data_IF_067783897373
#
_entry.id   IF_067783897373
#
_cell.length_a   1.000
_cell.length_b   1.000
_cell.length_c   1.000
_cell.angle_alpha   90.00
_cell.angle_beta   90.00
_cell.angle_gamma   90.00
#
_symmetry.space_group_name_H-M   'P 1'
#
loop_
_entity.id
_entity.type
_entity.pdbx_description
1 polymer ?
#
# COMPACT_ATOMS: atom_id res chain seq x y z
N UNK A 1 -13.40 -28.54 14.12
CA UNK A 1 -14.27 -27.85 15.35
C UNK A 1 -14.67 -26.70 13.91
N UNK A 2 -15.88 -26.59 14.18
CA UNK A 2 -16.76 -25.64 13.39
C UNK A 2 -17.00 -24.37 14.34
N UNK A 3 -16.83 -23.29 14.64
CA UNK A 3 -17.01 -22.38 15.85
C UNK A 3 -17.79 -20.92 14.89
N UNK A 4 -18.73 -21.52 14.32
CA UNK A 4 -19.53 -20.41 13.48
C UNK A 4 -20.55 -20.23 14.26
N UNK A 5 -20.52 -18.72 14.98
CA UNK A 5 -21.77 -18.01 15.57
C UNK A 5 -23.15 -18.53 14.88
N UNK A 6 -24.16 -18.50 15.21
CA UNK A 6 -25.38 -18.62 14.62
C UNK A 6 -25.78 -17.11 13.91
N UNK A 7 -25.65 -17.04 12.34
CA UNK A 7 -26.18 -15.35 12.04
C UNK A 7 -24.71 -15.31 10.81
N UNK A 8 -23.53 -15.68 11.05
CA UNK A 8 -22.39 -15.25 10.13
C UNK A 8 -23.10 -16.18 8.63
N UNK A 9 -23.99 -15.22 7.68
CA UNK A 9 -23.58 -15.76 5.87
C UNK A 9 -22.68 -16.36 5.30
N UNK A 10 -21.90 -17.15 5.28
CA UNK A 10 -19.94 -16.77 4.76
C UNK A 10 -20.16 -16.42 3.14
N UNK A 11 -18.68 -15.83 3.32
CA UNK A 11 -18.83 -15.23 1.98
C UNK A 11 -18.14 -16.05 0.88
N UNK A 12 -18.76 -15.93 0.33
CA UNK A 12 -18.88 -16.81 -1.42
C UNK A 12 -17.51 -16.87 -1.84
N UNK A 13 -16.33 -17.88 -1.79
CA UNK A 13 -15.51 -17.91 -1.93
C UNK A 13 -15.05 -18.46 -3.94
N UNK A 14 -15.52 -17.26 -4.54
CA UNK A 14 -15.10 -16.83 -5.42
C UNK A 14 -13.53 -16.30 -6.25
N UNK A 15 -12.98 -15.38 -5.89
CA UNK A 15 -11.86 -15.00 -6.04
C UNK A 15 -10.60 -15.60 -6.50
N UNK A 16 -10.56 -15.88 -7.91
CA UNK A 16 -9.44 -16.61 -8.48
C UNK A 16 -8.14 -15.82 -8.72
N UNK A 17 -6.69 -16.88 -8.86
CA UNK A 17 -5.62 -16.14 -9.26
C UNK A 17 -5.04 -15.00 -10.03
N UNK A 18 -6.71 -14.45 -10.96
CA UNK A 18 -6.63 -13.41 -11.74
C UNK A 18 -7.00 -12.15 -11.48
N UNK A 19 -8.08 -12.35 -10.07
CA UNK A 19 -8.76 -11.28 -9.58
C UNK A 19 -7.95 -11.10 -8.11
N UNK A 20 -7.39 -11.98 -7.74
CA UNK A 20 -6.13 -11.78 -6.68
C UNK A 20 -4.72 -10.79 -7.82
N UNK A 21 -4.65 -11.23 -8.54
CA UNK A 21 -3.19 -10.56 -9.61
C UNK A 21 -4.03 -8.73 -9.79
N UNK A 22 -4.99 -8.70 -10.13
CA UNK A 22 -6.18 -7.28 -10.55
C UNK A 22 -5.95 -6.53 -9.00
N UNK A 23 -6.65 -7.21 -8.08
CA UNK A 23 -6.43 -6.30 -6.69
C UNK A 23 -5.13 -5.79 -6.26
N UNK A 24 -4.28 -6.71 -6.34
CA UNK A 24 -2.86 -6.16 -5.97
C UNK A 24 -2.25 -5.13 -6.88
N UNK A 25 -2.61 -5.15 -8.32
CA UNK A 25 -2.19 -4.16 -9.28
C UNK A 25 -3.28 -2.87 -8.90
N UNK A 26 -4.50 -2.83 -9.11
CA UNK A 26 -5.38 -1.92 -8.31
C UNK A 26 -4.84 -1.38 -7.45
N UNK A 27 -4.33 -1.98 -5.90
CA UNK A 27 -3.82 -1.20 -5.09
C UNK A 27 -2.29 -0.90 -5.27
N UNK A 28 -1.05 -1.08 -5.49
CA UNK A 28 0.16 -0.54 -5.92
C UNK A 28 -0.10 0.34 -6.80
N UNK A 29 -0.48 0.41 -7.73
CA UNK A 29 -0.28 1.10 -9.05
C UNK A 29 -1.01 2.69 -8.98
N UNK A 30 -0.33 3.49 -8.15
CA UNK A 30 -1.32 5.00 -7.83
C UNK A 30 -0.65 6.27 -8.21
N UNK A 31 -0.77 7.18 -7.64
CA UNK A 31 -0.39 8.82 -7.78
C UNK A 31 1.02 8.28 -7.67
N UNK A 32 1.68 7.66 -7.15
CA UNK A 32 3.03 7.99 -6.86
C UNK A 32 3.45 7.68 -7.70
N UNK A 33 3.28 7.34 -8.99
CA UNK A 33 4.20 7.00 -10.00
C UNK A 33 4.18 8.09 -11.28
N UNK A 34 3.13 8.92 -10.74
CA UNK A 34 2.85 10.62 -11.44
C UNK A 34 3.97 11.69 -10.79
N UNK A 35 4.09 11.17 -9.94
CA UNK A 35 5.11 12.28 -8.82
C UNK A 35 6.46 11.66 -8.39
N UNK A 36 6.75 10.23 -8.28
CA UNK A 36 7.85 9.68 -7.27
C UNK A 36 9.06 10.25 -8.62
N UNK A 37 8.70 9.68 -10.14
CA UNK A 37 10.03 9.86 -10.89
C UNK A 37 10.80 11.63 -11.07
N UNK A 38 9.98 12.82 -10.74
CA UNK A 38 10.23 13.78 -10.97
C UNK A 38 10.94 13.98 -9.52
N UNK A 39 10.79 13.66 -8.61
CA UNK A 39 11.56 13.59 -7.51
C UNK A 39 12.76 12.88 -7.71
N UNK A 40 12.88 11.74 -7.71
CA UNK A 40 14.43 10.81 -8.01
C UNK A 40 14.97 11.36 -9.05
N UNK A 41 14.57 12.44 -10.02
CA UNK A 41 15.51 12.76 -11.62
C UNK A 41 16.07 14.16 -10.83
N UNK A 42 15.04 14.88 -9.36
CA UNK A 42 15.81 15.95 -8.94
C UNK A 42 16.69 15.79 -7.98
N UNK A 43 16.58 14.74 -7.46
CA UNK A 43 18.10 13.93 -6.47
C UNK A 43 19.26 13.18 -7.22
N UNK A 44 19.21 12.43 -7.91
CA UNK A 44 20.26 12.08 -8.80
C UNK A 44 20.63 12.32 -10.07
N UNK A 45 19.74 13.53 -10.87
CA UNK A 45 20.31 14.18 -11.73
C UNK A 45 20.71 13.41 -13.46
N UNK A 46 20.52 12.04 -13.40
CA UNK A 46 21.25 11.55 -14.25
C UNK A 46 20.15 10.18 -14.78
N UNK A 47 19.72 10.22 -16.15
CA UNK A 47 18.44 9.12 -16.52
C UNK A 47 18.81 7.46 -15.98
N UNK A 48 20.45 7.16 -15.90
CA UNK A 48 20.92 5.78 -15.18
C UNK A 48 20.75 5.80 -13.96
N UNK A 49 20.79 6.55 -13.40
CA UNK A 49 20.59 6.92 -11.67
C UNK A 49 19.32 6.63 -11.44
N UNK A 50 18.05 7.44 -12.19
CA UNK A 50 16.62 6.95 -11.96
C UNK A 50 15.68 5.88 -12.26
N UNK A 51 16.42 5.19 -13.55
CA UNK A 51 16.36 4.05 -13.49
C UNK A 51 16.74 2.50 -12.54
N UNK A 52 17.99 2.86 -12.18
CA UNK A 52 18.87 2.35 -11.42
C UNK A 52 17.87 2.07 -9.95
N UNK A 53 17.62 3.52 -9.30
CA UNK A 53 17.01 3.18 -8.33
C UNK A 53 15.80 2.86 -8.47
N UNK A 54 14.71 2.69 -9.46
CA UNK A 54 13.32 1.73 -9.98
C UNK A 54 14.24 0.29 -10.35
N UNK A 55 15.29 -0.50 -10.67
CA UNK A 55 15.69 -1.74 -10.51
C UNK A 55 15.95 -1.74 -9.46
N UNK A 56 16.39 -1.25 -8.04
CA UNK A 56 16.82 -1.64 -7.36
C UNK A 56 15.66 -1.49 -6.20
N UNK A 57 14.46 -0.35 -6.31
CA UNK A 57 13.42 -0.36 -5.30
C UNK A 57 12.24 -1.53 -5.46
N UNK A 58 12.13 -1.82 -7.17
CA UNK A 58 11.62 -2.90 -7.55
C UNK A 58 12.16 -4.36 -7.52
N UNK A 59 13.55 -5.09 -7.15
CA UNK A 59 13.89 -6.02 -6.76
C UNK A 59 13.83 -6.35 -5.25
N UNK A 60 13.43 -5.48 -4.15
CA UNK A 60 13.30 -5.03 -2.83
C UNK A 60 12.54 -5.35 -2.54
N UNK A 61 11.67 -5.20 -4.01
CA UNK A 61 10.29 -5.30 -3.60
C UNK A 61 9.07 -6.35 -3.88
N UNK A 62 10.40 -6.89 -4.93
CA UNK A 62 10.03 -8.53 -4.99
C UNK A 62 10.29 -9.59 -4.18
N UNK A 63 11.45 -8.96 -3.07
CA UNK A 63 12.05 -10.38 -2.21
C UNK A 63 10.90 -9.98 -0.95
N UNK A 64 10.42 -8.93 -0.62
CA UNK A 64 9.40 -8.71 -0.01
C UNK A 64 8.13 -9.66 -0.42
N UNK A 65 7.83 -9.60 -1.43
CA UNK A 65 6.65 -9.86 -2.25
C UNK A 65 6.99 -11.78 -1.89
N UNK A 66 7.65 -12.38 -2.13
CA UNK A 66 8.28 -13.60 -1.89
C UNK A 66 7.75 -13.88 -0.31
N UNK A 67 8.64 -13.21 0.68
CA UNK A 67 8.11 -12.74 2.11
C UNK A 67 6.32 -13.11 2.69
N UNK A 68 6.02 -12.45 1.80
CA UNK A 68 4.97 -12.22 2.40
C UNK A 68 4.33 -13.56 1.55
N UNK A 69 4.26 -13.68 0.44
CA UNK A 69 3.85 -15.59 -0.08
C UNK A 69 3.91 -15.94 0.77
N UNK A 70 5.14 -16.64 1.32
CA UNK A 70 5.61 -17.74 2.37
C UNK A 70 4.78 -16.95 3.51
N UNK A 71 4.27 -16.12 4.06
CA UNK A 71 3.95 -16.13 5.56
C UNK A 71 2.34 -16.31 5.20
N UNK A 72 1.49 -15.57 3.63
CA UNK A 72 0.40 -16.15 3.40
C UNK A 72 -0.01 -17.49 3.42
N UNK A 73 0.96 -18.59 2.81
CA UNK A 73 0.74 -19.55 2.97
C UNK A 73 0.63 -20.65 3.86
N UNK A 74 1.36 -20.19 4.82
CA UNK A 74 1.80 -20.56 6.58
C UNK A 74 0.33 -20.10 7.20
N UNK A 75 -0.25 -18.64 6.90
CA UNK A 75 -1.31 -18.72 7.82
C UNK A 75 -2.33 -18.13 7.03
N UNK A 76 -3.42 -18.72 6.20
CA UNK A 76 -3.72 -18.70 5.44
C UNK A 76 -5.42 -18.15 6.13
N UNK A 77 -5.16 -17.22 7.09
CA UNK A 77 -6.39 -16.62 7.62
C UNK A 77 -7.04 -14.87 6.94
N UNK A 78 -7.71 -14.50 7.43
CA UNK A 78 -7.74 -12.67 7.51
C UNK A 78 -7.15 -11.96 8.48
N UNK A 79 -5.70 -11.16 8.17
CA UNK A 79 -5.57 -10.08 9.38
C UNK A 79 -4.22 -9.74 8.95
N UNK A 80 -4.01 -10.34 8.06
CA UNK A 80 -2.49 -9.77 6.72
C UNK A 80 -0.90 -9.43 8.18
N UNK A 81 -0.44 -9.02 8.02
CA UNK A 81 1.10 -8.12 8.48
C UNK A 81 0.26 -7.98 10.34
N UNK A 82 -0.52 -7.62 10.34
CA UNK A 82 -1.24 -7.53 12.15
C UNK A 82 -1.16 -8.86 12.93
N UNK A 83 -1.60 -9.73 11.88
CA UNK A 83 -2.37 -11.48 12.53
C UNK A 83 -0.57 -11.64 12.38
N UNK A 84 0.26 -11.45 11.48
CA UNK A 84 1.76 -12.47 11.39
C UNK A 84 2.41 -11.66 12.43
N UNK A 85 2.50 -10.03 12.78
CA UNK A 85 2.76 -9.80 14.06
C UNK A 85 2.61 -10.08 15.13
N UNK A 86 1.27 -10.28 15.76
CA UNK A 86 0.49 -11.16 16.86
C UNK A 86 0.64 -12.25 17.32
N UNK A 87 1.23 -12.81 15.97
CA UNK A 87 1.31 -14.56 15.99
C UNK A 87 2.88 -14.61 16.40
N UNK A 88 3.48 -14.04 15.82
CA UNK A 88 5.31 -14.30 15.91
C UNK A 88 5.78 -13.73 17.16
N UNK A 89 4.97 -12.06 17.41
CA UNK A 89 5.00 -11.62 18.88
C UNK A 89 4.50 -11.53 19.56
N UNK A 90 4.87 -10.53 21.24
CA UNK A 90 3.69 -10.49 21.71
C UNK A 90 2.83 -9.63 21.37
N UNK A 91 1.20 -9.65 21.29
CA UNK A 91 0.10 -8.90 21.55
C UNK A 91 0.54 -7.76 20.83
N UNK A 92 1.05 -6.51 22.12
CA UNK A 92 1.87 -5.38 22.18
C UNK A 92 2.16 -5.18 20.89
N UNK A 93 2.70 -5.49 20.33
CA UNK A 93 3.43 -5.49 19.37
C UNK A 93 2.79 -5.13 17.89
N UNK A 94 1.72 -6.06 17.68
CA UNK A 94 0.18 -6.02 16.72
C UNK A 94 -0.19 -5.10 16.95
N UNK A 95 -0.74 -4.92 18.21
CA UNK A 95 -1.20 -3.45 18.96
C UNK A 95 -1.21 -2.35 18.20
N UNK A 96 0.19 -1.99 18.70
CA UNK A 96 1.01 -0.52 18.44
C UNK A 96 1.05 -0.71 16.58
N UNK A 97 0.93 -1.71 15.89
CA UNK A 97 1.61 -1.78 14.86
C UNK A 97 0.23 -1.68 14.01
N UNK A 98 -1.12 -1.70 14.60
CA UNK A 98 -2.43 -1.85 14.05
C UNK A 98 -2.91 -0.15 14.40
N UNK A 99 -2.13 0.20 15.62
CA UNK A 99 -2.02 1.90 15.39
C UNK A 99 -1.46 2.43 14.58
N UNK A 100 -0.16 2.39 14.49
CA UNK A 100 0.80 3.24 13.34
C UNK A 100 0.22 2.74 11.85
N UNK A 101 -0.20 1.55 11.42
CA UNK A 101 -1.04 1.67 10.08
C UNK A 101 -2.34 2.20 10.16
N UNK A 102 -2.96 2.46 10.86
CA UNK A 102 -4.47 3.35 11.14
C UNK A 102 -3.88 4.45 10.84
N UNK A 103 -3.09 5.23 11.87
CA UNK A 103 -2.84 6.92 12.34
C UNK A 103 -1.88 7.56 10.89
N UNK A 104 -0.98 6.44 10.78
CA UNK A 104 0.03 7.11 9.84
C UNK A 104 -0.01 6.73 8.56
N UNK A 105 0.09 5.19 8.09
CA UNK A 105 0.06 4.67 7.31
C UNK A 105 -1.18 4.92 6.18
N UNK A 106 -2.08 4.35 6.43
CA UNK A 106 -3.23 4.67 5.63
C UNK A 106 -4.04 6.01 5.69
N UNK A 107 -3.85 7.01 6.79
CA UNK A 107 -4.13 8.36 6.85
C UNK A 107 -3.13 8.95 5.85
N UNK A 108 -2.04 9.12 6.44
CA UNK A 108 -1.34 9.31 5.44
C UNK A 108 -1.04 9.09 4.03
N UNK A 109 -1.28 7.80 3.72
CA UNK A 109 -1.46 7.59 2.27
C UNK A 109 -2.51 8.15 1.49
N UNK A 110 -3.06 8.27 2.18
CA UNK A 110 -5.49 9.22 2.00
C UNK A 110 -4.62 10.50 1.64
N UNK A 111 -4.27 11.05 2.71
CA UNK A 111 -3.98 12.49 2.46
C UNK A 111 -2.77 13.08 1.18
N UNK A 112 -1.77 12.10 1.24
CA UNK A 112 -0.98 12.31 0.12
C UNK A 112 -1.73 12.00 -1.45
N UNK A 113 -2.44 11.03 -1.57
CA UNK A 113 -3.56 10.75 -2.74
C UNK A 113 -4.31 12.03 -2.59
N UNK A 114 -5.38 12.61 -1.47
CA UNK A 114 -5.81 13.73 -1.69
C UNK A 114 -5.10 15.00 -2.14
N UNK A 115 -3.69 15.06 -1.73
CA UNK A 115 -2.87 16.36 -1.98
C UNK A 115 -2.91 16.09 -3.69
N UNK A 116 -2.20 14.79 -3.90
CA UNK A 116 -1.49 14.62 -5.53
C UNK A 116 -3.13 15.40 -6.17
N UNK A 117 -4.29 14.27 -6.07
CA UNK A 117 -5.37 14.87 -6.87
C UNK A 117 -5.84 16.55 -6.93
N UNK A 118 -5.78 16.57 -5.45
CA UNK A 118 -6.20 18.34 -5.75
C UNK A 118 -5.38 18.97 -6.67
N UNK A 119 -3.89 19.30 -6.90
CA UNK A 119 -2.87 19.59 -7.38
C UNK A 119 -2.99 19.43 -9.11
N UNK A 120 -3.37 18.27 -9.50
CA UNK A 120 -3.70 17.83 -10.88
C UNK A 120 -4.88 18.09 -11.00
N UNK A 121 -5.75 18.05 -10.12
CA UNK A 121 -7.32 18.82 -10.47
C UNK A 121 -7.48 20.45 -11.03
N UNK A 122 -6.76 21.20 -10.27
CA UNK A 122 -6.58 22.37 -10.15
C UNK A 122 -5.50 23.04 -11.25
N UNK A 123 -4.81 21.96 -11.73
CA UNK A 123 -3.66 22.50 -12.82
C UNK A 123 -4.61 22.18 -14.40
N UNK A 124 -5.73 21.24 -14.43
CA UNK A 124 -6.31 20.64 -14.88
C UNK A 124 -7.47 21.90 -15.86
N UNK A 125 -7.77 22.35 -14.32
CA UNK A 125 -9.33 23.05 -14.28
C UNK A 125 -8.45 24.65 -14.31
N UNK A 126 -7.10 24.99 -14.45
CA UNK A 126 -6.89 26.18 -14.44
C UNK A 126 -7.06 27.16 -12.82
N UNK A 127 -7.56 26.20 -12.19
CA UNK A 127 -7.48 26.85 -10.52
C UNK A 127 -6.47 27.37 -9.67
N UNK A 128 -6.25 28.39 -9.56
CA UNK A 128 -5.46 29.00 -8.59
C UNK A 128 -5.99 28.88 -7.40
N UNK A 129 -5.62 27.95 -6.34
CA UNK A 129 -6.01 28.08 -4.95
C UNK A 129 -4.64 28.36 -4.27
N UNK A 130 -4.48 28.90 -3.03
CA UNK A 130 -3.38 29.77 -2.95
C UNK A 130 -2.98 27.74 -2.09
N UNK A 131 -1.33 27.81 -2.29
CA UNK A 131 -0.96 26.83 -1.79
C UNK A 131 -0.74 26.65 -0.30
N UNK A 132 -0.72 27.38 0.72
CA UNK A 132 -1.09 27.66 1.50
C UNK A 132 -2.12 26.50 2.15
N UNK A 133 -3.57 26.54 1.45
CA UNK A 133 -4.24 25.61 1.75
C UNK A 133 -4.26 24.20 1.11
N UNK A 134 -3.09 23.91 0.16
CA UNK A 134 -3.11 22.32 0.30
C UNK A 134 -1.80 21.96 0.72
N UNK A 135 -0.98 22.53 1.33
CA UNK A 135 -0.07 21.75 2.11
C UNK A 135 -0.59 21.90 3.67
#
# INVERSE_FOLDING_TARGET
>A
MDDSEPGEVPLARRLGPFDAIMIVMGGIIGAGIFVNPAVVARNVHTPLLVLGAWLIGGMIALIGAFVYAELAALRPRVGGQYAYLRDAYHPIVAFLYGWTLLLVVQTGGMAGAAIIFGRYFCELFGLSISEQFVA
#
